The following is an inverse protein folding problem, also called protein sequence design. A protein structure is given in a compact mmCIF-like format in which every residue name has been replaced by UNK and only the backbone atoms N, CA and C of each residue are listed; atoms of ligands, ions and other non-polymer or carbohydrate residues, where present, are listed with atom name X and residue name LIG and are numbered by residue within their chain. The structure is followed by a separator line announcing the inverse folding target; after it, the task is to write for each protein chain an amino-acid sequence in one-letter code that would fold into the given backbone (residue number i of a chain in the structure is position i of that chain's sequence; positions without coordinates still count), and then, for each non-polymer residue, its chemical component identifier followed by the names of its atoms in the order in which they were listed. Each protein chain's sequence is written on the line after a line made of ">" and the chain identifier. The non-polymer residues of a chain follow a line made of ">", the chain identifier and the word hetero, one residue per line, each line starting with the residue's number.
data_IF_112335433228
#
_entry.id   IF_112335433228
#
_cell.length_a   1.000
_cell.length_b   1.000
_cell.length_c   1.000
_cell.angle_alpha   90.00
_cell.angle_beta   90.00
_cell.angle_gamma   90.00
#
_symmetry.space_group_name_H-M   'P 1'
#
loop_
_entity.id
_entity.type
_entity.pdbx_description
1 polymer ?
#
# COMPACT_ATOMS: atom_id res chain seq x y z
N UNK A 1 -36.28 -28.97 18.45
CA UNK A 1 -34.96 -28.84 16.85
C UNK A 1 -34.22 -27.77 17.54
N UNK A 2 -33.34 -28.11 17.61
CA UNK A 2 -31.50 -26.77 18.04
C UNK A 2 -31.38 -26.47 16.51
N UNK A 3 -31.11 -25.21 16.26
CA UNK A 3 -30.46 -24.50 15.07
C UNK A 3 -28.96 -24.48 15.44
N UNK A 4 -27.90 -25.02 14.89
CA UNK A 4 -26.56 -25.30 15.11
C UNK A 4 -26.08 -23.58 14.50
N UNK A 5 -25.49 -22.70 15.38
CA UNK A 5 -24.88 -21.63 14.74
C UNK A 5 -23.70 -21.96 13.88
N UNK A 6 -23.29 -22.27 12.78
CA UNK A 6 -21.75 -22.47 12.33
C UNK A 6 -21.20 -21.30 12.77
N UNK A 7 -19.91 -21.67 13.53
CA UNK A 7 -19.18 -20.29 13.35
C UNK A 7 -17.62 -20.69 12.46
N UNK A 8 -17.95 -20.30 11.34
CA UNK A 8 -16.69 -20.90 10.09
C UNK A 8 -16.08 -19.78 9.89
N UNK A 9 -15.84 -18.61 10.74
CA UNK A 9 -15.18 -17.21 10.43
C UNK A 9 -14.11 -16.71 11.44
N UNK A 10 -13.49 -17.40 12.30
CA UNK A 10 -12.74 -17.48 13.18
C UNK A 10 -10.94 -18.00 12.73
N UNK A 11 -10.72 -18.78 12.55
CA UNK A 11 -9.42 -19.28 11.64
C UNK A 11 -8.83 -18.38 10.85
N UNK A 12 -9.06 -18.06 9.91
CA UNK A 12 -8.28 -17.23 8.61
C UNK A 12 -7.64 -16.08 9.37
N UNK A 13 -8.68 -14.88 9.97
CA UNK A 13 -7.92 -13.80 10.48
C UNK A 13 -7.12 -14.01 11.71
N UNK A 14 -7.07 -15.50 12.17
CA UNK A 14 -6.18 -15.58 13.85
C UNK A 14 -5.16 -16.00 13.01
N UNK A 15 -5.01 -16.55 11.99
CA UNK A 15 -3.70 -17.01 11.27
C UNK A 15 -3.22 -15.92 10.33
N UNK A 16 -3.66 -15.08 9.99
CA UNK A 16 -2.84 -13.89 9.63
C UNK A 16 -2.64 -12.83 10.68
N UNK A 17 -2.44 -12.87 11.72
CA UNK A 17 -2.23 -12.22 12.90
C UNK A 17 -1.16 -12.76 13.81
N UNK A 18 -1.75 -14.34 13.23
CA UNK A 18 -0.54 -15.49 14.14
C UNK A 18 0.85 -15.28 13.70
N UNK A 19 0.65 -15.36 12.09
CA UNK A 19 1.98 -15.38 11.27
C UNK A 19 3.01 -14.18 11.54
N UNK A 20 2.28 -12.96 11.86
CA UNK A 20 2.56 -11.59 11.92
C UNK A 20 3.47 -11.54 13.32
N UNK A 21 2.65 -12.12 14.50
CA UNK A 21 2.83 -11.83 15.87
C UNK A 21 4.81 -12.31 16.11
N UNK A 22 5.43 -13.23 15.20
CA UNK A 22 6.76 -13.88 15.67
C UNK A 22 7.89 -13.05 15.00
N UNK A 23 7.54 -11.96 14.59
CA UNK A 23 8.55 -11.17 14.03
C UNK A 23 8.87 -9.83 14.19
N UNK A 24 8.24 -9.09 15.26
CA UNK A 24 8.08 -7.74 15.81
C UNK A 24 7.98 -7.50 17.17
N UNK A 25 9.00 -8.47 17.94
CA UNK A 25 8.73 -8.38 19.68
C UNK A 25 10.12 -6.99 19.65
N UNK A 26 10.77 -6.67 19.13
CA UNK A 26 11.80 -6.10 19.85
C UNK A 26 11.26 -4.39 20.47
N UNK A 27 11.05 -3.94 21.23
CA UNK A 27 10.50 -2.70 21.69
C UNK A 27 11.73 -1.63 21.33
N UNK A 28 12.98 -2.44 21.26
CA UNK A 28 14.30 -1.33 20.76
C UNK A 28 13.93 -0.71 19.08
N UNK A 29 12.99 -1.31 18.57
CA UNK A 29 12.70 -1.29 17.19
C UNK A 29 11.49 -0.37 17.16
N UNK A 30 10.59 -0.34 18.71
CA UNK A 30 9.33 0.63 18.44
C UNK A 30 9.88 2.24 18.56
N UNK A 31 10.94 2.35 19.36
CA UNK A 31 11.84 3.86 19.84
C UNK A 31 12.49 4.18 18.47
N UNK A 32 13.25 3.59 18.10
CA UNK A 32 14.20 3.91 17.11
C UNK A 32 13.16 4.28 15.69
N UNK A 33 12.07 3.45 15.63
CA UNK A 33 11.17 3.91 14.41
C UNK A 33 10.68 5.32 15.06
N UNK A 34 10.36 5.56 16.15
CA UNK A 34 9.50 6.83 16.66
C UNK A 34 10.52 7.90 16.76
N UNK A 35 12.22 7.66 17.13
CA UNK A 35 12.73 9.06 17.22
C UNK A 35 13.06 9.38 15.41
N UNK A 36 13.91 8.31 14.84
CA UNK A 36 13.79 8.34 13.22
C UNK A 36 13.08 9.30 12.40
N UNK A 37 12.11 8.97 12.59
CA UNK A 37 10.80 9.66 11.93
C UNK A 37 10.71 10.98 11.81
N UNK A 38 11.00 12.04 12.88
CA UNK A 38 10.76 13.46 13.45
C UNK A 38 12.35 13.92 12.65
N UNK A 39 13.16 13.55 12.18
CA UNK A 39 14.36 14.08 11.55
C UNK A 39 14.17 14.61 10.30
N UNK A 40 13.63 13.77 9.11
CA UNK A 40 13.87 13.63 7.77
C UNK A 40 13.06 14.09 6.96
N UNK A 41 11.96 14.87 6.76
CA UNK A 41 10.91 15.16 5.84
C UNK A 41 11.67 15.45 4.73
N UNK A 42 12.54 15.26 3.86
CA UNK A 42 12.93 15.50 2.65
C UNK A 42 11.56 15.14 2.00
N UNK A 43 11.90 15.89 0.33
CA UNK A 43 10.61 15.84 -0.44
C UNK A 43 11.26 14.46 -1.22
N UNK A 44 10.38 12.86 -1.51
CA UNK A 44 10.61 12.10 -1.78
C UNK A 44 9.64 11.56 -2.73
N UNK A 45 10.44 10.57 -3.93
CA UNK A 45 9.34 10.14 -5.13
C UNK A 45 9.60 8.58 -4.47
N UNK A 46 8.37 8.01 -4.97
CA UNK A 46 8.34 6.80 -5.04
C UNK A 46 7.62 6.16 -6.38
N UNK A 47 8.81 5.52 -6.67
CA UNK A 47 8.39 5.03 -8.45
C UNK A 47 7.61 3.53 -8.21
N UNK A 48 6.99 3.61 -9.10
CA UNK A 48 6.60 2.20 -9.94
C UNK A 48 7.63 1.32 -10.39
N UNK A 49 7.27 -0.12 -10.35
CA UNK A 49 8.19 -1.17 -10.58
C UNK A 49 8.28 -0.84 -11.95
N UNK A 50 7.37 -0.40 -13.15
CA UNK A 50 7.52 -0.16 -14.98
C UNK A 50 8.60 0.81 -15.46
N UNK A 51 8.22 2.05 -14.30
CA UNK A 51 9.35 3.06 -14.53
C UNK A 51 10.10 2.80 -14.15
N UNK A 52 10.41 2.41 -13.20
CA UNK A 52 11.88 2.13 -12.82
C UNK A 52 12.96 1.65 -13.86
N UNK A 53 12.41 1.06 -15.00
CA UNK A 53 13.11 0.40 -16.43
C UNK A 53 13.92 2.27 -17.35
N UNK A 54 12.98 3.02 -16.69
CA UNK A 54 12.95 4.32 -17.63
C UNK A 54 14.04 5.08 -17.46
N UNK A 55 15.05 5.06 -17.52
CA UNK A 55 16.66 5.81 -17.60
C UNK A 55 15.97 7.45 -17.07
N UNK A 56 15.25 7.69 -18.25
CA UNK A 56 14.85 9.09 -18.04
C UNK A 56 14.11 9.57 -16.56
N UNK A 57 13.29 8.84 -16.66
CA UNK A 57 12.74 9.00 -15.44
C UNK A 57 13.32 9.08 -14.12
N UNK A 58 14.18 7.62 -13.84
CA UNK A 58 15.71 7.93 -12.93
C UNK A 58 16.57 8.62 -12.57
N UNK A 59 17.53 8.90 -13.73
CA UNK A 59 18.09 10.05 -14.06
C UNK A 59 17.50 11.45 -13.48
N UNK A 60 16.14 11.90 -13.90
CA UNK A 60 15.76 12.59 -13.55
C UNK A 60 15.49 13.22 -11.96
N UNK A 61 15.68 12.02 -11.22
CA UNK A 61 14.92 11.85 -9.71
C UNK A 61 16.56 12.23 -9.23
N UNK A 62 17.46 11.42 -9.52
CA UNK A 62 18.65 11.65 -8.97
C UNK A 62 19.18 12.30 -8.83
N UNK A 63 18.81 13.67 -10.09
CA UNK A 63 19.50 15.02 -10.20
C UNK A 63 18.79 15.62 -9.31
N UNK A 64 17.93 15.26 -9.26
CA UNK A 64 16.59 16.10 -7.88
C UNK A 64 17.36 15.65 -6.86
N UNK A 65 17.74 14.33 -6.39
CA UNK A 65 18.59 14.68 -5.13
C UNK A 65 19.96 14.68 -5.36
N UNK A 66 20.70 14.64 -6.04
CA UNK A 66 21.50 15.35 -5.97
C UNK A 66 21.65 17.38 -5.76
N UNK A 67 20.56 17.63 -6.17
CA UNK A 67 20.25 19.45 -6.26
C UNK A 67 19.78 19.61 -4.52
N UNK A 68 18.41 18.59 -4.10
CA UNK A 68 17.61 19.00 -3.10
C UNK A 68 17.76 18.15 -2.30
N UNK A 69 18.42 16.58 -2.44
CA UNK A 69 18.59 15.77 -1.61
C UNK A 69 17.06 15.01 -1.80
N UNK A 70 16.33 15.04 -2.91
CA UNK A 70 15.34 14.06 -2.64
C UNK A 70 15.88 12.68 -2.97
N UNK A 71 14.79 11.93 -2.06
CA UNK A 71 15.02 9.99 -1.98
C UNK A 71 13.96 9.51 -2.69
N UNK A 72 14.43 8.81 -3.77
CA UNK A 72 14.27 7.85 -4.61
C UNK A 72 13.19 6.25 -3.91
N UNK A 73 12.17 6.38 -2.88
CA UNK A 73 11.58 5.53 -2.45
C UNK A 73 11.25 4.10 -2.82
N UNK A 74 11.60 2.63 -3.07
CA UNK A 74 11.76 1.63 -3.54
C UNK A 74 10.61 1.18 -2.47
N UNK A 75 9.20 0.89 -2.72
CA UNK A 75 8.35 0.82 -2.38
C UNK A 75 8.08 -0.86 -2.39
N UNK A 76 7.92 -2.03 -0.89
CA UNK A 76 8.25 -3.20 -0.64
C UNK A 76 7.21 -4.31 -2.15
N UNK A 77 6.36 -3.23 -2.06
CA UNK A 77 5.33 -3.86 -3.52
C UNK A 77 6.53 -4.19 -4.73
N UNK A 78 7.66 -3.54 -5.22
CA UNK A 78 8.74 -3.62 -6.33
C UNK A 78 8.75 -5.14 -6.34
N UNK A 79 9.42 -5.74 -4.99
CA UNK A 79 9.99 -6.86 -5.14
C UNK A 79 8.69 -8.32 -5.38
N UNK A 80 7.53 -7.76 -4.82
CA UNK A 80 6.62 -8.73 -5.29
C UNK A 80 6.22 -8.48 -6.69
N UNK A 81 6.08 -7.39 -7.77
CA UNK A 81 5.82 -7.72 -8.92
C UNK A 81 6.85 -7.98 -9.92
N UNK A 82 8.54 -7.81 -9.10
CA UNK A 82 9.94 -7.46 -10.19
C UNK A 82 10.07 -9.41 -10.06
N UNK A 83 9.47 -10.31 -8.94
CA UNK A 83 9.84 -11.87 -9.04
C UNK A 83 8.52 -12.46 -9.24
N UNK A 84 7.68 -12.09 -9.92
CA UNK A 84 6.05 -12.71 -10.03
C UNK A 84 6.45 -13.66 -11.22
N UNK A 85 7.18 -13.53 -11.93
CA UNK A 85 7.24 -14.15 -13.65
C UNK A 85 8.64 -14.87 -13.53
N UNK A 86 8.31 -15.76 -14.38
CA UNK A 86 9.66 -16.84 -14.65
C UNK A 86 11.01 -15.75 -15.13
N UNK A 87 11.17 -14.62 -15.70
CA UNK A 87 12.17 -13.98 -16.04
C UNK A 87 12.59 -12.78 -15.26
N UNK A 88 12.43 -12.86 -14.12
CA UNK A 88 12.08 -12.83 -12.84
C UNK A 88 13.68 -12.25 -12.86
N UNK A 89 14.78 -12.33 -13.06
CA UNK A 89 16.12 -11.90 -12.92
C UNK A 89 16.64 -11.08 -13.74
N UNK A 90 16.04 -11.37 -15.15
CA UNK A 90 16.20 -9.98 -16.39
C UNK A 90 15.39 -8.66 -15.97
N UNK A 91 13.86 -9.06 -15.35
CA UNK A 91 13.19 -7.86 -14.97
C UNK A 91 13.66 -6.88 -13.76
N UNK A 92 14.55 -7.84 -12.91
CA UNK A 92 15.09 -7.03 -11.59
C UNK A 92 16.17 -6.25 -12.05
N UNK A 93 17.53 -7.09 -13.20
CA UNK A 93 18.16 -6.17 -14.01
C UNK A 93 17.74 -5.14 -14.65
N UNK A 94 16.82 -5.25 -15.33
CA UNK A 94 16.40 -3.85 -15.73
C UNK A 94 16.01 -2.77 -15.48
N UNK A 95 15.16 -3.43 -14.31
CA UNK A 95 14.34 -2.46 -13.48
C UNK A 95 15.63 -1.68 -12.75
N UNK A 96 16.87 -2.32 -11.92
CA UNK A 96 17.51 -1.44 -11.11
C UNK A 96 18.94 -1.33 -11.20
N UNK A 97 19.54 -1.64 -12.58
CA UNK A 97 20.69 -0.77 -13.29
C UNK A 97 20.74 0.47 -13.54
N UNK A 98 19.71 1.15 -13.80
CA UNK A 98 19.89 2.84 -13.94
C UNK A 98 20.30 3.42 -12.50
N UNK A 99 19.73 2.76 -11.20
CA UNK A 99 19.48 3.16 -9.72
C UNK A 99 21.09 3.51 -9.64
N UNK A 100 21.83 2.28 -9.64
CA UNK A 100 23.29 2.16 -9.22
C UNK A 100 24.45 3.56 -9.10
N UNK A 101 24.07 4.68 -10.37
CA UNK A 101 24.88 5.71 -10.74
C UNK A 101 24.70 6.48 -9.31
N UNK A 102 23.38 6.68 -8.52
CA UNK A 102 23.79 7.28 -7.21
C UNK A 102 23.00 6.39 -6.36
N UNK A 103 23.36 5.36 -5.90
CA UNK A 103 22.80 4.57 -4.67
C UNK A 103 22.44 5.03 -3.39
N UNK A 104 22.98 6.26 -2.79
CA UNK A 104 22.70 6.61 -1.81
C UNK A 104 21.02 7.81 -1.61
N UNK A 105 20.64 7.66 -2.97
CA UNK A 105 19.70 8.84 -3.44
C UNK A 105 18.16 7.33 -2.98
N UNK A 106 18.90 5.80 -2.94
CA UNK A 106 17.74 4.93 -2.63
C UNK A 106 17.45 4.90 -0.67
N UNK A 107 15.75 5.11 -0.93
CA UNK A 107 15.44 4.12 0.14
C UNK A 107 14.49 3.15 -0.22
N UNK A 108 14.05 1.73 0.69
CA UNK A 108 13.57 1.13 0.89
C UNK A 108 12.66 1.27 2.11
N UNK A 109 11.24 1.09 1.47
CA UNK A 109 10.38 1.27 2.53
C UNK A 109 9.66 0.21 3.08
N UNK A 110 8.99 0.37 4.38
CA UNK A 110 8.33 -0.99 5.42
C UNK A 110 6.90 -1.26 3.97
N UNK A 111 7.32 -2.46 4.17
CA UNK A 111 5.54 -3.13 3.41
C UNK A 111 4.56 -2.56 4.32
N UNK A 112 2.98 -1.87 3.79
CA UNK A 112 2.30 -1.39 3.94
C UNK A 112 1.74 -2.05 5.13
N UNK A 113 1.84 -3.39 5.16
CA UNK A 113 1.33 -3.91 5.64
C UNK A 113 1.94 -4.78 7.33
N UNK A 114 3.40 -4.25 6.85
CA UNK A 114 4.19 -3.74 8.33
C UNK A 114 3.90 -2.89 9.21
N UNK A 115 3.79 -1.77 8.52
CA UNK A 115 3.20 -0.10 8.48
C UNK A 115 1.72 -0.76 9.58
N UNK A 116 0.94 -0.87 8.94
CA UNK A 116 -0.62 -1.33 9.45
C UNK A 116 -0.10 -2.30 10.94
N UNK A 117 0.53 -3.15 10.82
CA UNK A 117 0.98 -3.88 11.95
C UNK A 117 1.25 -3.00 13.17
N UNK A 118 2.26 -2.31 12.76
CA UNK A 118 2.64 -1.46 14.19
C UNK A 118 2.29 -0.13 14.13
N UNK A 119 1.22 0.04 13.64
CA UNK A 119 -0.08 0.86 14.27
C UNK A 119 -0.96 0.12 15.20
N UNK A 120 -1.45 -0.64 14.79
CA UNK A 120 -2.38 -1.88 15.29
C UNK A 120 -1.71 -1.91 16.89
N UNK A 121 -0.38 -2.08 17.05
CA UNK A 121 0.65 -2.57 18.15
C UNK A 121 0.74 -1.51 18.93
N UNK A 122 0.90 -0.87 18.55
CA UNK A 122 1.53 0.98 18.82
C UNK A 122 -0.06 1.91 19.13
N UNK A 123 -0.80 2.05 18.69
CA UNK A 123 -2.17 3.19 18.98
C UNK A 123 -1.80 4.41 18.48
N UNK A 124 -0.58 4.29 17.76
CA UNK A 124 0.31 5.77 17.25
C UNK A 124 0.24 5.46 15.21
N UNK A 125 -0.21 6.89 14.35
CA UNK A 125 0.18 5.94 13.38
C UNK A 125 1.40 6.08 13.06
N UNK A 126 1.69 5.47 11.64
CA UNK A 126 3.15 5.01 11.42
C UNK A 126 3.62 6.43 10.85
N UNK A 127 4.86 6.72 11.45
CA UNK A 127 5.54 7.64 11.64
C UNK A 127 7.35 7.53 11.00
N UNK A 128 7.09 7.48 9.39
CA UNK A 128 8.29 7.16 8.60
C UNK A 128 8.14 5.62 7.97
N UNK A 129 8.07 5.64 6.67
CA UNK A 129 8.02 4.75 6.02
C UNK A 129 9.60 3.72 5.41
N UNK A 130 10.95 4.26 6.23
CA UNK A 130 11.73 3.83 5.68
C UNK A 130 12.23 2.96 6.28
N UNK A 131 12.47 1.24 6.01
CA UNK A 131 13.20 0.48 6.33
C UNK A 131 14.97 0.19 6.03
N UNK A 132 15.11 0.50 7.04
CA UNK A 132 17.18 0.94 7.35
C UNK A 132 17.97 -0.13 6.82
N UNK A 133 17.25 -1.29 7.17
CA UNK A 133 18.04 -2.42 7.43
C UNK A 133 18.19 -2.99 5.38
N UNK A 134 16.64 -2.82 4.92
CA UNK A 134 16.43 -3.30 3.59
C UNK A 134 17.28 -2.06 2.71
N UNK A 135 17.02 -0.77 3.19
CA UNK A 135 17.79 0.00 2.15
C UNK A 135 19.24 -0.04 1.97
N UNK A 136 19.81 -0.58 3.17
CA UNK A 136 21.19 -0.55 3.23
C UNK A 136 21.69 -1.75 1.86
N UNK A 137 20.89 -3.30 2.14
CA UNK A 137 20.59 -4.23 1.24
C UNK A 137 20.79 -3.73 -0.27
N UNK A 138 19.29 -3.02 -0.37
CA UNK A 138 19.32 -2.21 -1.53
C UNK A 138 20.49 -1.74 -2.21
N UNK A 139 21.04 -0.52 -1.36
CA UNK A 139 21.93 0.12 -2.23
C UNK A 139 23.04 -0.83 -2.65
N UNK A 140 23.36 -1.96 -1.71
CA UNK A 140 24.48 -2.82 -1.74
C UNK A 140 24.01 -3.59 -3.24
N UNK A 141 22.76 -4.15 -2.88
CA UNK A 141 22.72 -4.66 -4.73
C UNK A 141 22.52 -4.06 -5.79
N UNK A 142 22.30 -2.59 -5.85
CA UNK A 142 22.16 -2.21 -7.40
C UNK A 142 23.56 -2.00 -7.44
N UNK A 143 24.74 -1.60 -6.81
CA UNK A 143 25.65 -1.88 -6.91
C UNK A 143 26.90 -3.16 -7.45
N UNK A 144 26.10 -4.25 -7.16
CA UNK A 144 26.76 -5.41 -7.41
C UNK A 144 25.91 -6.21 -8.47
N UNK A 145 24.68 -5.36 -8.51
CA UNK A 145 24.11 -6.05 -9.91
C UNK A 145 24.93 -4.74 -11.62
N UNK A 146 24.84 -3.71 -11.14
CA UNK A 146 25.81 -2.84 -11.71
C UNK A 146 27.47 -3.35 -12.54
N UNK A 147 28.03 -4.32 -11.20
CA UNK A 147 29.56 -5.04 -11.48
C UNK A 147 29.45 -6.11 -11.74
N UNK A 148 28.42 -6.39 -11.71
CA UNK A 148 27.90 -8.07 -12.00
C UNK A 148 28.58 -9.25 -11.26
N UNK A 149 28.31 -8.55 -9.60
CA UNK A 149 28.91 -9.50 -8.75
C UNK A 149 28.68 -10.93 -8.55
N UNK A 150 29.02 -12.11 -8.78
CA UNK A 150 28.22 -13.47 -8.71
C UNK A 150 27.64 -13.57 -7.18
N UNK A 151 26.70 -14.62 -7.54
CA UNK A 151 25.43 -14.78 -6.36
C UNK A 151 24.69 -13.96 -6.08
N UNK A 152 24.79 -12.02 -6.82
CA UNK A 152 24.08 -11.55 -6.55
C UNK A 152 22.73 -12.13 -6.49
N UNK A 153 21.69 -12.29 -7.48
CA UNK A 153 20.14 -12.97 -7.56
C UNK A 153 19.97 -14.45 -7.30
N UNK A 154 20.97 -14.62 -6.82
CA UNK A 154 20.86 -16.12 -5.17
C UNK A 154 20.81 -15.56 -4.32
N UNK A 155 21.46 -14.46 -3.71
CA UNK A 155 20.79 -13.33 -2.58
C UNK A 155 19.79 -12.64 -2.34
N UNK A 156 19.81 -12.02 -3.44
CA UNK A 156 18.16 -11.36 -3.87
C UNK A 156 16.94 -12.60 -3.55
N UNK A 157 17.16 -13.61 -3.75
CA UNK A 157 16.02 -14.52 -3.77
C UNK A 157 15.82 -15.10 -2.44
N UNK A 158 17.22 -15.39 -1.97
CA UNK A 158 16.94 -15.63 -0.62
C UNK A 158 16.60 -14.54 0.31
N UNK A 159 16.44 -13.34 0.33
CA UNK A 159 16.21 -11.99 0.79
C UNK A 159 14.95 -12.42 0.62
N UNK A 160 14.62 -12.14 -0.54
CA UNK A 160 12.70 -12.19 -0.78
C UNK A 160 11.59 -13.78 -0.36
N UNK A 161 12.78 -14.96 -0.20
CA UNK A 161 12.24 -15.72 0.55
C UNK A 161 12.26 -15.97 1.69
N UNK A 162 12.85 -14.97 2.58
CA UNK A 162 12.96 -15.07 3.88
C UNK A 162 11.87 -13.97 4.59
N UNK A 163 11.52 -12.89 3.19
CA UNK A 163 10.43 -11.94 3.61
C UNK A 163 8.99 -12.58 3.27
N UNK A 164 8.88 -13.35 2.85
CA UNK A 164 7.84 -14.17 2.94
C UNK A 164 7.04 -13.59 1.33
N UNK A 165 6.90 -14.67 0.01
CA UNK A 165 6.41 -13.85 -1.19
C UNK A 165 4.93 -14.89 -0.83
N UNK A 166 3.60 -13.58 -0.50
CA UNK A 166 2.84 -14.17 -0.13
C UNK A 166 2.42 -14.73 -1.56
N UNK A 167 1.02 -15.87 -1.30
CA UNK A 167 0.38 -16.58 -2.17
C UNK A 167 -0.39 -15.74 -3.12
N UNK A 168 0.23 -15.20 -4.26
CA UNK A 168 -0.63 -14.16 -4.97
C UNK A 168 -2.03 -14.03 -5.52
N UNK A 169 -2.46 -15.32 -5.90
CA UNK A 169 -4.04 -15.93 -6.00
C UNK A 169 -4.85 -15.78 -4.97
N UNK A 170 -4.13 -16.41 -3.48
CA UNK A 170 -5.17 -16.19 -2.45
C UNK A 170 -5.40 -14.71 -2.09
N UNK A 171 -4.11 -13.80 -2.06
CA UNK A 171 -4.24 -12.34 -1.73
C UNK A 171 -5.69 -12.31 -2.52
N UNK A 172 -5.32 -12.07 -3.99
CA UNK A 172 -6.07 -11.34 -5.10
C UNK A 172 -7.67 -12.07 -4.50
N UNK A 173 -7.88 -13.06 -4.16
CA UNK A 173 -9.15 -13.59 -3.89
C UNK A 173 -9.86 -12.97 -2.71
N UNK A 174 -8.86 -12.78 -1.35
CA UNK A 174 -9.08 -12.21 -0.24
C UNK A 174 -9.66 -10.46 -0.42
N UNK A 175 -8.77 -9.88 -0.93
CA UNK A 175 -9.39 -8.72 -1.42
C UNK A 175 -10.79 -8.12 -2.46
N UNK A 176 -10.29 -9.52 -3.44
CA UNK A 176 -11.95 -9.02 -4.28
C UNK A 176 -13.47 -9.58 -3.47
N UNK A 177 -13.22 -10.10 -2.29
CA UNK A 177 -14.49 -10.59 -1.12
C UNK A 177 -14.50 -9.44 -0.45
N UNK A 178 -13.16 -8.22 0.18
CA UNK A 178 -12.87 -7.49 0.45
C UNK A 178 -14.05 -6.21 0.08
N UNK A 179 -13.71 -6.22 -1.38
CA UNK A 179 -14.11 -5.12 -1.66
C UNK A 179 -15.74 -5.25 -2.34
N UNK A 180 -16.31 -6.99 -2.41
CA UNK A 180 -17.26 -7.04 -2.39
C UNK A 180 -18.13 -6.67 -1.46
N UNK A 181 -17.89 -6.97 -0.17
CA UNK A 181 -18.54 -6.85 0.85
C UNK A 181 -18.69 -5.29 1.16
N UNK A 182 -17.40 -4.34 0.97
CA UNK A 182 -17.80 -3.14 1.19
C UNK A 182 -18.49 -2.06 0.01
N UNK A 183 -18.71 -2.52 -1.21
CA UNK A 183 -19.74 -2.30 -1.92
C UNK A 183 -21.36 -2.59 -1.47
N UNK A 184 -21.46 -3.63 -0.93
CA UNK A 184 -22.81 -4.46 -0.43
C UNK A 184 -23.06 -3.42 1.13
N UNK A 185 -22.18 -2.96 1.65
CA UNK A 185 -22.15 -2.09 3.42
C UNK A 185 -22.39 -0.42 2.38
N UNK A 186 -21.79 -0.47 1.22
CA UNK A 186 -22.21 1.06 0.78
C UNK A 186 -23.82 0.79 0.06
N UNK A 187 -23.75 0.29 -0.59
CA UNK A 187 -25.45 0.20 -1.06
C UNK A 187 -26.14 -0.26 0.15
N UNK A 188 -26.40 -0.69 1.33
CA UNK A 188 -27.31 -0.65 2.01
C UNK A 188 -27.13 0.30 3.46
N UNK A 189 -26.58 1.24 2.96
CA UNK A 189 -26.49 2.59 4.26
C UNK A 189 -26.52 3.70 2.69
N UNK A 190 -26.56 3.58 1.72
CA UNK A 190 -26.97 5.02 0.69
C UNK A 190 -28.22 4.89 -0.08
N UNK A 191 -28.90 5.63 -0.39
CA UNK A 191 -29.94 5.80 -0.71
C UNK A 191 -29.90 5.22 -2.29
N UNK A 192 -30.35 4.22 -3.13
CA UNK A 192 -29.90 3.60 -4.42
C UNK A 192 -30.19 4.92 -5.53
N UNK A 193 -30.82 5.45 -5.12
CA UNK A 193 -30.29 6.99 -6.69
C UNK A 193 -29.36 7.57 -6.72
N UNK A 194 -28.78 7.93 -4.95
CA UNK A 194 -27.74 8.63 -4.88
C UNK A 194 -26.17 7.81 -5.40
N UNK A 195 -26.59 6.33 -5.09
CA UNK A 195 -25.28 5.48 -5.30
C UNK A 195 -25.29 4.98 -6.82
N UNK A 196 -26.39 5.27 -7.88
CA UNK A 196 -26.29 5.34 -8.83
C UNK A 196 -25.64 6.55 -9.64
N UNK A 197 -26.21 7.73 -9.28
CA UNK A 197 -25.84 8.55 -10.06
C UNK A 197 -24.33 8.72 -9.35
N UNK A 198 -23.84 8.86 -8.60
CA UNK A 198 -22.54 8.75 -7.82
C UNK A 198 -21.21 7.92 -9.12
N UNK A 199 -22.06 7.08 -8.75
CA UNK A 199 -21.35 5.48 -9.88
C UNK A 199 -21.48 6.11 -11.00
N UNK A 200 -22.61 6.49 -11.81
CA UNK A 200 -22.31 7.09 -13.06
C UNK A 200 -21.65 8.68 -13.54
N UNK A 201 -21.25 9.59 -12.39
CA UNK A 201 -20.61 10.45 -12.35
C UNK A 201 -19.26 10.11 -12.50
N UNK A 202 -19.02 8.43 -11.78
CA UNK A 202 -17.19 7.92 -11.95
C UNK A 202 -17.06 7.82 -13.69
N UNK A 203 -17.69 7.92 -14.25
CA UNK A 203 -17.46 7.08 -16.09
C UNK A 203 -17.50 8.83 -16.50
N UNK A 204 -17.68 10.42 -15.77
CA UNK A 204 -17.64 11.41 -16.89
C UNK A 204 -16.72 11.96 -16.36
N UNK A 205 -16.04 13.53 -17.06
CA UNK A 205 -14.77 14.21 -16.39
C UNK A 205 -15.34 14.64 -15.10
N UNK A 206 -16.34 14.92 -14.28
CA UNK A 206 -17.06 15.54 -13.38
C UNK A 206 -16.91 14.40 -12.37
N UNK A 207 -15.86 14.23 -11.61
CA UNK A 207 -16.27 13.18 -10.54
C UNK A 207 -16.73 13.60 -9.15
N UNK A 208 -17.03 14.79 -9.19
CA UNK A 208 -17.28 15.21 -7.93
C UNK A 208 -18.11 14.52 -7.13
N UNK A 209 -19.58 14.25 -7.64
CA UNK A 209 -20.31 13.61 -7.02
C UNK A 209 -20.25 12.16 -6.32
N UNK A 210 -19.24 11.52 -7.14
CA UNK A 210 -18.36 10.22 -6.87
C UNK A 210 -17.56 10.25 -5.44
N UNK A 211 -16.58 11.19 -5.82
CA UNK A 211 -15.87 11.84 -4.44
C UNK A 211 -16.96 12.02 -3.38
N UNK A 212 -17.82 12.39 -3.69
CA UNK A 212 -19.08 13.31 -2.00
C UNK A 212 -19.29 12.04 -1.88
N UNK A 213 -20.14 10.89 -2.54
CA UNK A 213 -20.12 9.48 -1.73
C UNK A 213 -19.39 8.97 -0.92
N UNK A 214 -18.11 8.54 -1.55
CA UNK A 214 -17.31 8.53 -0.74
C UNK A 214 -17.60 9.48 0.76
N UNK A 215 -17.02 10.61 0.76
CA UNK A 215 -16.89 11.36 1.91
C UNK A 215 -18.12 10.84 2.47
N UNK A 216 -19.15 10.95 2.57
CA UNK A 216 -20.53 10.59 2.86
C UNK A 216 -20.58 8.90 3.51
N UNK A 217 -20.38 8.21 3.22
CA UNK A 217 -20.03 6.91 3.14
C UNK A 217 -18.76 6.31 4.24
N UNK A 218 -17.84 7.07 3.94
CA UNK A 218 -16.76 6.45 4.78
C UNK A 218 -16.51 7.17 5.88
N UNK A 219 -16.66 7.21 7.08
CA UNK A 219 -16.42 7.51 8.40
C UNK A 219 -15.49 7.06 9.04
N UNK A 220 -14.41 7.60 9.65
CA UNK A 220 -13.16 7.00 10.75
C UNK A 220 -13.92 6.31 11.61
N UNK A 221 -15.35 6.49 12.03
CA UNK A 221 -15.92 5.40 13.18
C UNK A 221 -16.31 4.23 12.42
N UNK A 222 -16.94 4.23 11.25
CA UNK A 222 -17.37 2.84 11.04
C UNK A 222 -15.80 1.96 10.79
N UNK A 223 -14.19 2.20 10.26
CA UNK A 223 -13.57 1.70 10.50
C UNK A 223 -12.84 1.25 12.24
N UNK A 224 -12.97 2.16 12.83
CA UNK A 224 -12.78 1.88 14.47
C UNK A 224 -13.59 1.20 15.28
N UNK A 225 -14.62 1.10 14.35
CA UNK A 225 -16.35 -0.25 15.04
C UNK A 225 -15.60 -1.26 14.22
N UNK A 226 -15.21 -1.22 13.12
CA UNK A 226 -14.59 -2.46 12.59
C UNK A 226 -13.37 -3.04 13.14
N UNK A 227 -12.18 -2.44 13.06
CA UNK A 227 -10.91 -2.69 14.10
C UNK A 227 -10.81 -3.50 15.32
N UNK A 228 -12.22 -2.68 15.93
CA UNK A 228 -12.78 -3.49 17.38
C UNK A 228 -13.38 -4.96 17.37
N UNK A 229 -14.12 -4.75 16.26
CA UNK A 229 -15.18 -6.01 15.95
C UNK A 229 -13.85 -7.41 16.13
N UNK A 230 -12.39 -6.58 15.05
CA UNK A 230 -11.63 -7.73 15.28
C UNK A 230 -10.79 -7.74 15.99
N UNK A 231 -10.84 -7.38 17.17
CA UNK A 231 -10.14 -7.65 18.54
C UNK A 231 -8.94 -6.74 18.63
N UNK A 232 -9.00 -5.43 18.62
CA UNK A 232 -8.30 -4.16 18.23
C UNK A 232 -9.03 -3.20 19.80
N UNK A 233 -7.93 -2.95 20.33
CA UNK A 233 -8.35 -2.24 21.54
C UNK A 233 -9.29 -1.05 21.29
N UNK A 234 -10.46 -0.62 21.91
CA UNK A 234 -10.96 0.39 21.68
C UNK A 234 -10.17 1.73 21.45
N UNK A 235 -9.15 2.08 22.66
CA UNK A 235 -8.59 3.32 22.67
C UNK A 235 -7.52 3.38 21.49
N UNK A 236 -7.16 2.06 20.80
CA UNK A 236 -6.26 2.14 20.01
C UNK A 236 -6.77 2.49 18.68
N UNK A 237 -8.12 1.77 18.19
CA UNK A 237 -9.11 2.06 17.17
C UNK A 237 -9.66 3.74 16.94
N UNK A 238 -9.94 4.05 18.05
CA UNK A 238 -10.12 5.57 17.93
C UNK A 238 -8.96 6.25 18.01
N UNK A 239 -7.68 6.06 18.75
CA UNK A 239 -6.51 6.71 18.04
C UNK A 239 -5.72 6.81 16.79
N UNK A 240 -6.18 5.77 16.01
CA UNK A 240 -5.75 5.67 14.65
C UNK A 240 -6.41 6.13 13.37
N UNK A 241 -8.31 6.40 14.26
CA UNK A 241 -9.27 6.93 13.51
C UNK A 241 -9.60 8.28 13.88
N UNK A 242 -8.77 8.91 14.99
CA UNK A 242 -8.90 10.53 15.21
C UNK A 242 -8.12 11.58 14.07
N UNK A 243 -7.01 10.85 13.22
CA UNK A 243 -6.23 11.67 12.36
C UNK A 243 -5.70 10.14 11.60
N UNK A 244 -5.78 10.98 10.03
CA UNK A 244 -5.28 9.82 8.77
C UNK A 244 -3.79 9.17 9.15
N UNK A 245 -4.18 7.62 9.35
CA UNK A 245 -3.21 6.80 9.48
C UNK A 245 -2.94 5.61 8.06
N UNK A 246 -1.76 5.43 8.51
CA UNK A 246 -2.10 3.91 7.09
C UNK A 246 -2.89 3.08 7.21
N UNK A 247 -3.66 2.28 8.44
CA UNK A 247 -4.31 1.19 8.30
C UNK A 247 -5.89 2.61 8.14
N UNK A 248 -5.70 3.62 8.16
CA UNK A 248 -7.29 4.46 7.68
C UNK A 248 -7.10 4.85 6.05
N UNK A 249 -5.57 5.39 6.04
CA UNK A 249 -6.32 5.61 4.08
C UNK A 249 -5.83 4.30 3.22
N UNK A 250 -5.77 2.97 3.97
CA UNK A 250 -5.43 1.95 3.23
C UNK A 250 -6.93 1.04 3.29
N UNK A 251 -7.82 1.56 3.95
CA UNK A 251 -9.29 1.16 4.13
C UNK A 251 -9.92 2.33 2.97
N UNK A 252 -9.18 3.54 2.71
CA UNK A 252 -10.08 4.89 2.01
C UNK A 252 -9.59 4.41 0.55
N UNK A 253 -8.65 3.57 0.40
CA UNK A 253 -8.16 2.98 -1.21
C UNK A 253 -9.29 2.24 -1.95
N UNK A 254 -8.94 0.82 -0.50
CA UNK A 254 -9.99 0.18 -1.21
C UNK A 254 -11.87 0.14 -0.96
N UNK A 255 -11.66 1.22 -0.16
CA UNK A 255 -13.22 1.82 -0.82
C UNK A 255 -13.23 2.60 -1.70
N UNK A 256 -12.70 3.41 -2.24
CA UNK A 256 -12.46 4.39 -3.63
C UNK A 256 -12.29 3.21 -4.45
N UNK A 257 -11.39 2.17 -4.39
CA UNK A 257 -11.14 1.45 -5.41
C UNK A 257 -12.68 -0.07 -5.65
N UNK A 258 -12.94 -0.52 -4.59
CA UNK A 258 -14.33 -1.10 -4.87
C UNK A 258 -15.47 -0.42 -5.44
N UNK A 259 -15.76 1.15 -5.10
CA UNK A 259 -17.39 1.68 -5.46
C UNK A 259 -16.42 1.86 -7.32
N UNK A 260 -15.44 2.61 -8.17
CA UNK A 260 -14.94 2.49 -8.90
C UNK A 260 -14.76 1.51 -9.84
N UNK A 261 -14.53 0.14 -9.26
CA UNK A 261 -15.10 -1.24 -10.05
C UNK A 261 -15.74 -1.61 -10.13
N UNK A 262 -17.44 -0.85 -9.38
CA UNK A 262 -18.53 -1.28 -9.32
C UNK A 262 -19.54 -0.50 -10.57
N UNK A 263 -19.05 1.00 -10.24
CA UNK A 263 -19.22 1.67 -11.71
C UNK A 263 -18.67 1.67 -12.99
N UNK A 264 -17.80 1.01 -12.91
CA UNK A 264 -16.99 0.42 -14.47
C UNK A 264 -17.76 -1.20 -14.90
N UNK A 265 -17.38 -2.19 -14.16
CA UNK A 265 -17.69 -3.50 -14.54
C UNK A 265 -18.45 -4.22 -13.55
N UNK A 266 -18.76 -3.65 -12.58
CA UNK A 266 -19.24 -4.59 -11.12
C UNK A 266 -17.62 -5.49 -10.33
N UNK A 267 -17.64 -5.37 -9.46
CA UNK A 267 -16.60 -6.19 -8.44
C UNK A 267 -16.19 -7.64 -8.91
N UNK A 268 -17.95 -8.30 -8.91
CA UNK A 268 -17.87 -9.88 -8.99
C UNK A 268 -17.49 -10.14 -10.82
N UNK A 269 -16.83 -9.14 -11.48
CA UNK A 269 -16.73 -9.50 -12.71
C UNK A 269 -15.35 -9.24 -12.96
N UNK A 270 -14.65 -8.29 -11.95
CA UNK A 270 -13.42 -8.40 -11.91
C UNK A 270 -12.43 -9.07 -12.02
N UNK A 271 -11.33 -9.73 -12.97
CA UNK A 271 -10.21 -10.39 -13.25
C UNK A 271 -9.96 -10.56 -11.96
N UNK A 272 -9.15 -11.46 -11.36
CA UNK A 272 -8.14 -11.04 -10.31
C UNK A 272 -6.97 -10.81 -10.28
N UNK A 273 -6.01 -11.09 -11.32
CA UNK A 273 -4.81 -10.17 -11.68
C UNK A 273 -5.24 -8.82 -11.59
N UNK A 274 -6.48 -8.16 -12.34
CA UNK A 274 -6.25 -6.85 -12.11
C UNK A 274 -6.41 -6.25 -11.21
N UNK A 275 -8.04 -6.88 -10.14
CA UNK A 275 -7.74 -6.48 -8.88
C UNK A 275 -6.45 -6.75 -7.21
N UNK A 276 -5.95 -7.71 -8.37
CA UNK A 276 -4.24 -7.72 -7.34
C UNK A 276 -3.27 -6.54 -7.78
N UNK A 277 -3.08 -6.15 -9.17
CA UNK A 277 -2.51 -5.50 -9.93
C UNK A 277 -3.32 -3.65 -8.84
N UNK A 278 -4.45 -3.58 -8.93
CA UNK A 278 -5.04 -2.06 -8.76
C UNK A 278 -4.68 -2.35 -7.13
N UNK A 279 -4.24 -3.13 -6.51
CA UNK A 279 -4.30 -3.24 -5.10
C UNK A 279 -2.29 -2.96 -4.98
N UNK A 280 -1.44 -3.58 -5.98
CA UNK A 280 -0.53 -3.27 -5.65
C UNK A 280 0.32 -1.73 -5.96
N UNK A 281 -0.53 -1.06 -7.00
CA UNK A 281 -1.13 0.76 -7.30
C UNK A 281 -1.02 1.12 -6.01
N UNK A 282 -2.37 0.79 -5.15
CA UNK A 282 -2.46 1.06 -4.21
C UNK A 282 -1.09 1.17 -3.06
N UNK A 283 -0.32 0.23 -2.87
CA UNK A 283 0.57 0.28 -1.85
C UNK A 283 1.39 0.92 -2.27
N UNK A 284 1.56 1.51 -3.45
CA UNK A 284 3.16 2.06 -4.13
C UNK A 284 2.29 3.48 -3.62
N UNK A 285 0.77 4.13 -3.44
CA UNK A 285 0.29 5.23 -3.22
C UNK A 285 0.14 5.48 -1.73
N UNK A 286 -0.13 4.53 -1.53
CA UNK A 286 -0.16 4.71 0.14
C UNK A 286 1.66 5.31 0.61
N UNK A 287 2.16 4.16 0.38
CA UNK A 287 4.03 4.54 0.84
C UNK A 287 4.19 6.09 0.50
N UNK A 288 3.48 6.35 -1.11
CA UNK A 288 4.11 7.81 -1.31
C UNK A 288 3.39 9.14 -0.05
N UNK A 289 2.07 8.91 -0.46
CA UNK A 289 1.05 9.54 1.01
C UNK A 289 1.83 9.88 2.86
N UNK A 290 2.40 8.35 2.77
CA UNK A 290 2.78 8.02 4.37
C UNK A 290 4.13 8.52 4.14
N UNK A 291 5.00 8.96 2.83
CA UNK A 291 6.51 9.29 3.02
C UNK A 291 6.00 11.21 2.91
N UNK A 292 4.68 11.56 2.44
CA UNK A 292 4.49 12.99 1.72
C UNK A 292 5.18 13.75 0.58
N UNK A 293 5.40 12.22 0.14
CA UNK A 293 5.78 12.34 -1.35
C UNK A 293 5.13 12.25 -2.69
N UNK A 294 5.93 12.04 -4.05
CA UNK A 294 5.17 12.29 -5.15
C UNK A 294 5.18 10.39 -5.52
N UNK A 295 3.59 10.16 -6.29
CA UNK A 295 3.68 9.19 -6.94
C UNK A 295 3.65 9.22 -8.02
N UNK A 296 5.14 8.18 -8.98
CA UNK A 296 5.67 8.35 -9.85
C UNK A 296 5.00 7.14 -11.00
N UNK A 297 4.09 7.25 -11.60
CA UNK A 297 3.58 6.51 -12.22
C UNK A 297 3.20 6.18 -14.17
N UNK A 298 3.37 5.85 -14.52
CA UNK A 298 2.46 5.67 -15.67
C UNK A 298 1.14 5.50 -16.06
N UNK A 299 0.93 5.26 -15.49
CA UNK A 299 -0.39 4.69 -14.95
C UNK A 299 -1.84 5.67 -14.61
N UNK A 300 -2.35 6.39 -15.64
CA UNK A 300 -2.95 7.51 -15.39
C UNK A 300 -4.62 7.22 -14.73
N UNK A 301 -4.84 6.28 -14.17
CA UNK A 301 -5.72 5.09 -13.28
C UNK A 301 -4.50 5.32 -12.04
N UNK A 302 -3.94 4.49 -11.43
CA UNK A 302 -3.63 4.92 -10.49
C UNK A 302 -2.93 6.00 -9.98
N UNK A 303 -2.24 7.07 -10.90
CA UNK A 303 -1.77 8.51 -10.49
C UNK A 303 -3.40 9.11 -9.97
N UNK A 304 -4.50 8.92 -10.91
CA UNK A 304 -5.75 9.75 -10.34
C UNK A 304 -6.07 9.04 -8.93
N UNK A 305 -5.92 8.08 -8.93
CA UNK A 305 -6.74 7.05 -7.71
C UNK A 305 -5.65 8.06 -6.29
N UNK A 306 -4.33 8.22 -6.92
CA UNK A 306 -3.82 8.70 -5.61
C UNK A 306 -3.83 10.12 -5.46
N UNK A 307 -4.28 10.73 -6.45
CA UNK A 307 -4.47 12.35 -6.31
C UNK A 307 -5.69 12.26 -5.55
N UNK A 308 -6.92 11.77 -6.01
CA UNK A 308 -8.22 11.75 -5.35
C UNK A 308 -8.26 11.22 -3.77
N UNK A 309 -7.69 10.18 -3.62
CA UNK A 309 -7.64 9.47 -1.97
C UNK A 309 -7.15 10.52 -1.30
N UNK A 310 -6.09 11.29 -1.33
CA UNK A 310 -5.30 12.55 -0.81
C UNK A 310 -6.28 13.33 -0.49
N UNK A 311 -7.10 14.22 -1.53
CA UNK A 311 -8.12 14.97 -1.17
C UNK A 311 -9.02 14.46 -0.65
N UNK A 312 -9.42 13.53 -0.30
CA UNK A 312 -10.87 12.55 0.17
C UNK A 312 -9.92 12.34 1.43
N UNK A 313 -9.09 12.28 1.92
CA UNK A 313 -8.27 12.30 3.30
C UNK A 313 -8.17 13.87 4.05
N UNK A 314 -7.54 15.08 3.09
CA UNK A 314 -7.87 16.43 3.24
C UNK A 314 -9.52 16.85 3.60
N UNK A 315 -10.34 15.81 2.99
CA UNK A 315 -11.70 16.30 3.04
C UNK A 315 -12.38 15.69 4.47
N UNK A 316 -11.85 14.47 5.05
CA UNK A 316 -12.20 14.01 5.77
C UNK A 316 -12.33 14.17 7.26
N UNK A 317 -10.63 14.90 6.82
CA UNK A 317 -10.26 15.57 8.57
C UNK A 317 -10.28 16.63 8.87
N UNK A 318 -10.84 17.74 7.66
CA UNK A 318 -10.57 19.15 8.20
C UNK A 318 -12.01 19.49 8.45
#
# INVERSE_FOLDING_TARGET
>A
MALERSGGGRPAVRRLLHGMRSRVDDLSVRQTLLRQAMNEVRPVAVIDAHLLRDKLVVSEKQARYRSHGEQIVIADAVWNESVANDNWQSTVRASFRHLADDPEALVASWAVVAMISAELKSGVPAVGVVHHPMTAFLRQLVVDLAREVPDTMGRLRRAIEEHGVNDKHSMAVQRKEAMERLVELTKQNIPRERFTSATNAMRCADRGPFLDLIVESFRPSMVSDALVRQGVAAEVAESLTSRPSVTVMQNLYVSHMALEWTASHGVTNAKLGRVHNDYVDGEYGLVAWACGGEYVTADNRARRRFEEVRDLCERIWT
#
